data_IF_328352639637
#
_entry.id   IF_328352639637
#
_cell.length_a   1.000
_cell.length_b   1.000
_cell.length_c   1.000
_cell.angle_alpha   90.00
_cell.angle_beta   90.00
_cell.angle_gamma   90.00
#
_symmetry.space_group_name_H-M   'P 1'
#
loop_
_entity.id
_entity.type
_entity.pdbx_description
1 polymer ?
#
# COMPACT_ATOMS: atom_id res chain seq x y z
N UNK A 1 -18.32 -2.96 4.75
CA UNK A 1 -17.43 -2.78 3.91
C UNK A 1 -15.96 -3.12 3.75
N UNK A 2 -15.82 -4.19 2.55
CA UNK A 2 -14.72 -4.72 2.27
C UNK A 2 -13.61 -3.54 1.65
N UNK A 3 -12.51 -4.36 1.41
CA UNK A 3 -11.25 -3.78 1.82
C UNK A 3 -11.24 -2.40 0.08
N UNK A 4 -11.63 -3.12 -1.25
CA UNK A 4 -11.74 -1.88 -1.93
C UNK A 4 -12.71 -0.55 -1.68
N UNK A 5 -14.26 -0.88 -0.86
CA UNK A 5 -14.55 0.09 -0.53
C UNK A 5 -13.69 0.70 0.32
N UNK A 6 -13.12 0.42 1.46
CA UNK A 6 -12.30 1.13 2.50
C UNK A 6 -11.00 1.60 1.91
N UNK A 7 -10.27 1.54 0.83
CA UNK A 7 -9.68 2.18 -0.10
C UNK A 7 -10.51 3.56 -0.60
N UNK A 8 -11.13 3.09 -1.56
CA UNK A 8 -11.70 4.37 -2.10
C UNK A 8 -12.32 5.29 -1.11
N UNK A 9 -13.48 4.48 -0.10
CA UNK A 9 -14.52 5.89 0.83
C UNK A 9 -13.50 6.35 2.33
N UNK A 10 -12.33 5.47 2.14
CA UNK A 10 -11.71 6.19 3.82
C UNK A 10 -10.33 6.34 3.17
N UNK A 11 -9.64 5.72 3.03
CA UNK A 11 -8.11 5.97 2.84
C UNK A 11 -7.81 7.30 1.76
N UNK A 12 -8.21 6.99 0.33
CA UNK A 12 -7.86 7.77 -0.14
C UNK A 12 -8.43 9.41 -0.38
N UNK A 13 -9.77 9.76 0.39
CA UNK A 13 -9.87 10.98 0.48
C UNK A 13 -8.88 11.67 2.33
N UNK A 14 -8.45 10.69 2.85
CA UNK A 14 -7.68 10.75 4.16
C UNK A 14 -6.17 11.10 3.54
N UNK A 15 -5.94 10.37 2.51
CA UNK A 15 -4.40 10.90 1.61
C UNK A 15 -4.40 12.33 0.62
N UNK A 16 -5.69 12.39 0.43
CA UNK A 16 -5.87 13.86 -0.04
C UNK A 16 -6.08 14.70 0.55
N UNK A 17 -6.21 14.53 1.48
CA UNK A 17 -6.53 15.70 2.69
C UNK A 17 -5.46 15.55 3.29
N UNK A 18 -4.70 15.14 3.65
CA UNK A 18 -3.40 14.83 4.09
C UNK A 18 -2.10 15.63 2.93
N UNK A 19 -2.56 16.15 1.72
CA UNK A 19 -1.75 16.35 0.86
C UNK A 19 -1.21 15.79 -0.20
N UNK A 20 -1.00 14.16 0.23
CA UNK A 20 -0.90 13.23 -0.88
C UNK A 20 -1.55 13.33 -2.13
N UNK A 21 -0.38 13.41 -3.29
CA UNK A 21 -0.99 13.43 -4.59
C UNK A 21 -1.60 14.75 -5.36
N UNK A 22 -1.92 16.30 -3.99
CA UNK A 22 -1.97 17.10 -4.41
C UNK A 22 -0.56 18.25 -4.08
N UNK A 23 -0.10 17.98 -3.09
CA UNK A 23 1.48 19.14 -2.61
C UNK A 23 2.58 18.48 -3.95
N UNK A 24 2.92 19.76 -4.24
CA UNK A 24 4.10 19.36 -5.16
C UNK A 24 5.19 18.14 -4.96
N UNK A 25 5.47 17.56 -5.84
CA UNK A 25 6.81 16.22 -5.38
C UNK A 25 5.92 14.85 -4.67
N UNK A 26 4.70 15.19 -4.56
CA UNK A 26 4.04 13.92 -4.00
C UNK A 26 3.30 13.27 -4.65
N UNK A 27 3.29 12.25 -4.57
CA UNK A 27 2.98 10.84 -5.31
C UNK A 27 2.36 9.83 -4.78
N UNK A 28 1.09 9.26 -5.23
CA UNK A 28 0.99 7.99 -4.82
C UNK A 28 0.43 6.78 -5.96
N UNK A 29 1.38 5.94 -5.28
CA UNK A 29 1.24 4.52 -6.02
C UNK A 29 0.18 3.28 -5.73
N UNK A 30 -0.72 3.05 -6.12
CA UNK A 30 -1.71 1.96 -5.63
C UNK A 30 -1.32 0.69 -6.18
N UNK A 31 -1.18 -0.35 -5.35
CA UNK A 31 -1.12 -1.73 -6.08
C UNK A 31 0.57 -2.06 -6.30
N UNK A 32 1.34 -1.51 -5.33
CA UNK A 32 2.78 -1.73 -5.86
C UNK A 32 3.58 -2.69 -5.56
N UNK A 33 4.15 -3.51 -6.74
CA UNK A 33 4.60 -4.85 -6.81
C UNK A 33 6.05 -4.52 -5.82
N UNK A 34 6.60 -4.93 -4.73
CA UNK A 34 7.48 -4.50 -4.13
C UNK A 34 9.17 -5.49 -4.50
N UNK A 35 8.11 -6.89 -4.46
CA UNK A 35 8.80 -7.68 -5.13
C UNK A 35 8.33 -8.86 -5.99
N UNK A 36 9.19 -9.26 -6.97
CA UNK A 36 8.60 -10.25 -8.09
C UNK A 36 8.80 -11.69 -7.27
N UNK A 37 8.88 -11.66 -5.58
CA UNK A 37 8.85 -13.52 -5.02
C UNK A 37 10.82 -13.21 -5.73
N UNK A 38 11.47 -14.28 -4.54
CA UNK A 38 12.86 -14.68 -4.91
C UNK A 38 12.60 -15.85 -4.97
N UNK A 39 13.41 -16.53 -6.46
CA UNK A 39 13.62 -17.63 -7.06
C UNK A 39 13.57 -18.85 -5.65
N UNK A 40 13.31 -20.00 -5.94
CA UNK A 40 13.14 -20.73 -4.99
C UNK A 40 14.02 -21.68 -5.58
N UNK A 41 15.34 -22.89 -5.29
CA UNK A 41 15.76 -24.07 -5.08
C UNK A 41 14.57 -25.47 -5.53
N UNK A 42 13.84 -25.43 -6.61
CA UNK A 42 12.72 -26.48 -7.54
C UNK A 42 12.29 -25.59 -8.19
N UNK A 43 11.26 -26.05 -9.71
CA UNK A 43 9.70 -25.24 -10.08
C UNK A 43 9.24 -24.58 -8.90
N UNK A 44 9.61 -23.24 -8.72
CA UNK A 44 8.88 -21.96 -8.53
C UNK A 44 9.45 -20.81 -8.17
N UNK A 45 8.73 -19.42 -8.03
CA UNK A 45 8.87 -18.53 -7.41
C UNK A 45 8.35 -18.09 -5.92
N UNK A 46 8.68 -17.64 -4.91
CA UNK A 46 8.27 -17.13 -4.04
C UNK A 46 6.93 -16.18 -4.17
N UNK A 47 5.61 -16.13 -3.43
CA UNK A 47 4.64 -14.89 -3.74
C UNK A 47 5.14 -13.68 -3.93
N UNK A 48 4.87 -13.00 -4.48
CA UNK A 48 5.22 -11.34 -4.72
C UNK A 48 4.46 -10.46 -3.61
N UNK A 49 5.37 -9.58 -3.10
CA UNK A 49 5.13 -8.73 -1.79
C UNK A 49 4.28 -7.76 -2.92
N UNK A 50 3.19 -7.16 -2.98
CA UNK A 50 2.46 -6.03 -3.22
C UNK A 50 1.97 -5.32 -2.19
N UNK A 51 1.99 -3.81 -2.02
CA UNK A 51 1.76 -2.97 -1.14
C UNK A 51 0.28 -2.47 -1.92
N UNK A 52 -0.85 -2.15 -0.99
CA UNK A 52 -1.89 -0.95 -1.36
C UNK A 52 -1.46 0.29 -1.99
N UNK A 53 -0.80 0.97 -0.92
CA UNK A 53 -0.19 2.43 -1.06
C UNK A 53 1.15 2.30 -0.94
N UNK A 54 1.80 2.72 -2.02
CA UNK A 54 3.31 3.65 -1.50
C UNK A 54 3.31 5.24 -1.45
N UNK A 55 3.65 6.01 -1.02
CA UNK A 55 3.92 7.43 -0.72
C UNK A 55 5.46 7.96 -1.55
N UNK A 56 4.95 8.76 -2.39
CA UNK A 56 6.95 8.52 -2.68
C UNK A 56 6.37 10.60 -2.76
N UNK A 57 7.83 11.09 -2.13
CA UNK A 57 8.10 12.41 -1.96
C UNK A 57 9.00 12.80 -3.14
N UNK A 58 9.12 13.61 -3.87
CA UNK A 58 10.39 13.94 -4.77
C UNK A 58 11.20 12.87 -5.04
N UNK A 59 10.52 11.77 -5.94
CA UNK A 59 10.86 10.78 -6.03
C UNK A 59 11.24 9.26 -4.81
N UNK A 60 11.53 10.20 -3.99
CA UNK A 60 11.61 9.15 -2.96
C UNK A 60 10.42 8.70 -1.91
N UNK A 61 10.48 6.77 -2.09
CA UNK A 61 9.34 6.26 -1.40
C UNK A 61 9.53 6.29 0.11
N UNK A 62 8.57 6.86 1.11
CA UNK A 62 8.45 7.62 2.27
C UNK A 62 7.97 6.37 3.00
N UNK A 63 6.58 6.42 2.96
CA UNK A 63 5.70 4.77 3.40
C UNK A 63 4.97 3.98 2.04
N UNK A 64 4.76 3.03 2.95
CA UNK A 64 4.08 1.96 2.74
C UNK A 64 2.60 1.85 3.49
N UNK A 65 1.55 1.68 2.91
CA UNK A 65 -0.20 1.47 3.61
C UNK A 65 -0.62 0.44 3.24
N UNK A 66 -1.31 -0.01 3.87
CA UNK A 66 -1.89 -1.51 3.93
C UNK A 66 -3.05 -1.19 3.91
N UNK A 67 -4.07 -1.51 3.24
CA UNK A 67 -5.56 -1.78 3.44
C UNK A 67 -5.74 -2.88 4.16
N UNK A 68 -7.13 -2.54 5.30
CA UNK A 68 -8.17 -3.97 5.72
C UNK A 68 -9.55 -3.20 5.59
N UNK A 69 -10.42 -4.76 5.68
CA UNK A 69 -11.57 -4.31 5.97
C UNK A 69 -11.96 -3.52 7.01
N UNK A 70 -12.44 -2.55 7.18
CA UNK A 70 -12.93 -1.80 8.26
C UNK A 70 -13.47 -2.60 10.00
N UNK A 71 -13.90 -3.87 9.47
CA UNK A 71 -14.07 -4.81 10.55
C UNK A 71 -13.16 -5.83 11.32
N UNK A 72 -11.72 -5.68 10.80
CA UNK A 72 -11.08 -6.26 11.64
C UNK A 72 -10.25 -5.44 12.49
N UNK A 73 -9.29 -5.72 13.55
CA UNK A 73 -8.77 -4.77 14.07
C UNK A 73 -7.84 -4.39 13.57
N UNK A 74 -7.32 -3.33 13.94
CA UNK A 74 -6.16 -2.43 13.06
C UNK A 74 -4.52 -3.08 13.84
N UNK A 75 -4.70 -4.09 14.64
CA UNK A 75 -3.64 -4.30 15.05
C UNK A 75 -2.98 -5.51 14.23
N UNK A 76 -3.53 -6.25 13.12
CA UNK A 76 -2.92 -6.88 12.43
C UNK A 76 -2.32 -7.28 11.41
N UNK A 77 -1.72 -5.68 10.77
CA UNK A 77 -1.36 -4.96 10.06
C UNK A 77 0.31 -4.66 10.35
N UNK A 78 0.67 -4.43 11.52
CA UNK A 78 1.98 -3.77 12.13
C UNK A 78 3.02 -5.05 11.54
N UNK A 79 2.94 -5.97 11.46
CA UNK A 79 4.11 -7.23 11.03
C UNK A 79 4.21 -6.99 9.37
N UNK A 80 3.15 -6.41 8.55
CA UNK A 80 3.31 -6.17 7.46
C UNK A 80 4.43 -5.07 6.84
N UNK A 81 4.01 -3.91 8.16
CA UNK A 81 4.23 -2.57 7.20
C UNK A 81 6.06 -2.06 7.09
#
# INVERSE_FOLDING_TARGET
MNEAETRAEIIDPKLKEAGWGVAEGSKISREYQISLGKIKSGYGKSTPVIADYILVYKGRKLAVIEAKSSGRSYGEGVAQA
#
